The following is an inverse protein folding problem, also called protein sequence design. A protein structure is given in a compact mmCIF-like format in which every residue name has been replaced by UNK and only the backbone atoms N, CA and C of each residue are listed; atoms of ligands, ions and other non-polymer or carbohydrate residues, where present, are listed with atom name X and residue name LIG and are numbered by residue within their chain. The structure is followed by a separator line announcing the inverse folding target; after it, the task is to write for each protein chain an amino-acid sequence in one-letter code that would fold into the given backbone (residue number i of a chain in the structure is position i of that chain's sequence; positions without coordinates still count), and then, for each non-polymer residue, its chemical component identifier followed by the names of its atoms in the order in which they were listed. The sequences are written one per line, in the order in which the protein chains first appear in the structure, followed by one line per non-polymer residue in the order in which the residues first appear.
data_IF_656346186084
#
_entry.id   IF_656346186084
#
_cell.length_a   1.000
_cell.length_b   1.000
_cell.length_c   1.000
_cell.angle_alpha   90.00
_cell.angle_beta   90.00
_cell.angle_gamma   90.00
#
_symmetry.space_group_name_H-M   'P 1'
#
loop_
_entity.id
_entity.type
_entity.pdbx_description
1 polymer ?
#
# COMPACT_ATOMS: atom_id res chain seq x y z
N UNK A 1 -27.81 10.47 -18.50
CA UNK A 1 -27.74 9.32 -17.76
C UNK A 1 -28.77 9.00 -16.55
N UNK A 2 -28.84 7.53 -17.29
CA UNK A 2 -29.53 7.03 -15.85
C UNK A 2 -28.81 5.75 -14.97
N UNK A 3 -28.82 5.37 -14.23
CA UNK A 3 -27.94 4.87 -12.92
C UNK A 3 -27.20 3.85 -13.84
N UNK A 4 -27.92 2.93 -14.44
CA UNK A 4 -27.09 1.69 -14.72
C UNK A 4 -26.28 2.41 -16.08
N UNK A 5 -26.41 3.27 -16.77
CA UNK A 5 -25.56 3.59 -17.85
C UNK A 5 -23.86 4.35 -16.88
N UNK A 6 -24.20 4.88 -15.26
CA UNK A 6 -23.01 5.40 -14.72
C UNK A 6 -22.40 4.18 -14.48
N UNK A 7 -22.76 3.24 -13.88
CA UNK A 7 -22.62 2.14 -13.37
C UNK A 7 -21.62 1.44 -14.33
N UNK A 8 -22.12 1.50 -15.73
CA UNK A 8 -21.70 0.66 -16.62
C UNK A 8 -20.16 1.46 -17.12
N UNK A 9 -20.32 2.37 -16.75
CA UNK A 9 -19.04 3.71 -17.78
C UNK A 9 -17.91 3.37 -16.14
N UNK A 10 -18.43 3.13 -14.87
CA UNK A 10 -17.54 3.08 -14.39
C UNK A 10 -16.93 2.20 -13.88
N UNK A 11 -17.36 0.90 -14.14
CA UNK A 11 -17.05 -0.62 -14.23
C UNK A 11 -15.96 -0.53 -15.44
N UNK A 12 -16.58 -0.15 -16.12
CA UNK A 12 -15.54 -0.31 -17.78
C UNK A 12 -14.27 0.54 -17.26
N UNK A 13 -14.13 1.54 -17.32
CA UNK A 13 -13.22 2.82 -16.46
C UNK A 13 -12.21 1.93 -15.21
N UNK A 14 -12.94 1.43 -14.44
CA UNK A 14 -12.21 0.87 -13.20
C UNK A 14 -11.90 -0.97 -13.46
N UNK A 15 -12.13 -1.28 -14.50
CA UNK A 15 -11.53 -2.65 -14.60
C UNK A 15 -10.34 -2.72 -14.98
N UNK A 16 -9.42 -1.95 -15.73
CA UNK A 16 -8.03 -2.05 -16.30
C UNK A 16 -7.23 -1.58 -14.89
N UNK A 17 -7.40 -0.77 -13.58
CA UNK A 17 -6.87 -0.99 -12.98
C UNK A 17 -6.99 -1.91 -11.74
N UNK A 18 -8.45 -2.41 -12.02
CA UNK A 18 -8.45 -3.26 -11.03
C UNK A 18 -7.85 -4.81 -10.96
N UNK A 19 -8.07 -5.14 -12.70
CA UNK A 19 -7.46 -6.42 -12.83
C UNK A 19 -5.89 -6.03 -12.89
N UNK A 20 -5.31 -5.25 -13.28
CA UNK A 20 -3.91 -4.89 -12.37
C UNK A 20 -3.96 -5.22 -10.90
N UNK A 21 -4.31 -4.73 -9.89
CA UNK A 21 -4.25 -5.06 -8.73
C UNK A 21 -4.76 -6.18 -8.37
N UNK A 22 -5.79 -6.96 -9.07
CA UNK A 22 -5.86 -8.64 -8.88
C UNK A 22 -4.90 -8.92 -9.48
N UNK A 23 -3.97 -9.39 -10.23
CA UNK A 23 -2.86 -9.84 -10.70
C UNK A 23 -1.18 -9.50 -9.49
N UNK A 24 -1.56 -8.40 -9.04
CA UNK A 24 -0.44 -7.68 -7.78
C UNK A 24 -0.99 -8.93 -6.33
N UNK A 25 -2.44 -8.46 -6.29
CA UNK A 25 -2.55 -9.48 -4.76
C UNK A 25 -2.84 -10.68 -5.25
N UNK A 26 -2.71 -11.52 -6.11
CA UNK A 26 -2.74 -12.71 -6.33
C UNK A 26 -0.79 -13.35 -6.21
N UNK A 27 -0.11 -12.41 -7.01
CA UNK A 27 1.44 -12.76 -6.46
C UNK A 27 1.54 -12.54 -5.47
N UNK A 28 1.57 -11.30 -4.28
CA UNK A 28 1.12 -11.09 -3.03
C UNK A 28 0.21 -12.32 -2.39
N UNK A 29 -0.23 -12.86 -2.26
CA UNK A 29 -0.76 -14.33 -1.79
C UNK A 29 -0.07 -15.23 -2.31
N UNK A 30 0.79 -15.71 -3.24
CA UNK A 30 1.55 -16.72 -3.68
C UNK A 30 2.17 -16.59 -3.05
N UNK A 31 3.30 -15.40 -2.36
CA UNK A 31 4.52 -15.02 -1.87
C UNK A 31 4.00 -15.28 -0.43
N UNK A 32 2.68 -14.70 0.27
CA UNK A 32 2.82 -14.89 1.15
C UNK A 32 2.63 -16.41 1.79
N UNK A 33 1.78 -16.97 0.91
CA UNK A 33 2.02 -18.39 1.44
C UNK A 33 3.03 -19.15 1.03
N UNK A 34 4.04 -19.07 0.49
CA UNK A 34 5.57 -19.63 0.85
C UNK A 34 6.10 -19.28 2.35
N UNK A 35 5.59 -17.98 2.87
CA UNK A 35 6.19 -17.82 4.17
C UNK A 35 4.99 -18.74 5.41
N UNK A 36 4.66 -19.80 4.86
CA UNK A 36 3.35 -20.24 5.91
C UNK A 36 4.39 -20.95 6.97
N UNK A 37 5.78 -21.09 7.11
CA UNK A 37 6.52 -22.18 8.33
C UNK A 37 6.99 -21.00 8.99
N UNK A 38 6.94 -19.83 8.50
CA UNK A 38 7.87 -18.71 9.31
C UNK A 38 6.64 -18.08 9.78
N UNK A 39 5.46 -17.51 9.29
CA UNK A 39 4.56 -17.28 10.01
C UNK A 39 3.48 -17.81 11.12
N UNK A 40 3.77 -20.02 10.66
CA UNK A 40 3.83 -20.41 12.14
C UNK A 40 4.43 -20.15 13.55
N UNK A 41 5.90 -20.37 12.76
CA UNK A 41 6.97 -19.89 13.83
C UNK A 41 6.70 -18.73 14.98
N UNK A 42 6.48 -17.58 14.04
CA UNK A 42 5.46 -16.70 14.79
C UNK A 42 4.37 -16.28 14.18
N UNK A 43 3.23 -16.61 15.14
CA UNK A 43 2.28 -16.31 14.68
C UNK A 43 1.96 -14.99 15.08
N UNK A 44 2.28 -14.24 16.12
CA UNK A 44 1.57 -12.40 15.98
C UNK A 44 2.18 -11.86 14.95
N UNK A 45 3.24 -12.88 13.93
CA UNK A 45 3.01 -11.85 12.44
C UNK A 45 1.97 -11.81 11.25
N UNK A 46 1.06 -12.34 11.37
CA UNK A 46 -0.27 -12.54 10.75
C UNK A 46 -0.63 -11.16 10.54
N UNK A 47 -0.80 -10.94 12.41
CA UNK A 47 -1.42 -9.30 12.71
C UNK A 47 -1.32 -8.76 11.92
N UNK A 48 -0.03 -7.94 11.90
CA UNK A 48 0.95 -7.12 10.76
C UNK A 48 0.48 -7.24 9.15
N UNK A 49 0.41 -8.16 9.25
CA UNK A 49 -0.24 -8.45 7.68
C UNK A 49 -1.21 -7.38 7.10
N UNK A 50 -2.21 -7.48 7.68
CA UNK A 50 -3.20 -6.79 7.02
C UNK A 50 -3.18 -5.30 6.95
N UNK A 51 -2.31 -4.75 8.03
CA UNK A 51 -1.88 -3.66 8.78
C UNK A 51 -1.14 -2.71 7.59
N UNK A 52 0.20 -3.81 7.31
CA UNK A 52 1.25 -3.30 6.34
C UNK A 52 0.57 -3.20 4.95
N UNK A 53 -0.44 -4.02 4.48
CA UNK A 53 -0.95 -4.25 3.23
C UNK A 53 -1.63 -2.84 3.28
N UNK A 54 -2.46 -1.75 4.16
CA UNK A 54 -3.54 -1.09 4.09
C UNK A 54 -2.17 0.32 3.82
N UNK A 55 -0.97 0.21 5.21
CA UNK A 55 -0.35 1.31 4.91
C UNK A 55 0.51 1.19 3.69
N UNK A 56 0.93 0.59 2.74
CA UNK A 56 1.29 0.44 1.69
C UNK A 56 0.80 1.08 0.59
N UNK A 57 -1.45 0.85 0.68
CA UNK A 57 -1.90 1.27 -0.36
C UNK A 57 -2.50 2.60 -0.26
N UNK A 58 -2.04 3.58 1.19
CA UNK A 58 -2.44 4.31 1.42
C UNK A 58 -0.70 5.65 0.67
N UNK A 59 0.18 5.26 1.11
CA UNK A 59 1.47 5.53 1.00
C UNK A 59 1.60 5.83 -0.63
N UNK A 60 1.45 4.80 -1.44
CA UNK A 60 1.73 4.43 -2.73
C UNK A 60 0.35 5.47 -3.48
N UNK A 61 -0.82 5.05 -3.27
CA UNK A 61 -2.01 5.85 -3.85
C UNK A 61 -1.74 7.88 -3.59
N UNK A 62 -1.62 8.22 -2.30
CA UNK A 62 -0.84 9.03 -2.32
C UNK A 62 0.24 9.69 -3.57
N UNK A 63 1.54 8.92 -3.31
CA UNK A 63 2.42 9.33 -4.08
C UNK A 63 1.73 9.36 -5.33
N UNK A 64 0.97 8.75 -6.48
CA UNK A 64 0.02 8.59 -7.60
C UNK A 64 -0.88 9.82 -7.60
N UNK A 65 -1.49 10.50 -6.47
CA UNK A 65 -1.99 11.53 -6.72
C UNK A 65 -1.45 12.70 -6.96
N UNK A 66 -0.28 12.53 -6.11
CA UNK A 66 0.94 13.76 -6.22
C UNK A 66 1.52 13.85 -7.68
N UNK A 67 1.76 13.04 -7.78
CA UNK A 67 2.83 12.58 -9.33
C UNK A 67 1.56 12.73 -10.80
N UNK A 68 0.13 12.80 -10.63
CA UNK A 68 -1.01 12.88 -11.52
C UNK A 68 -1.43 14.27 -11.30
N UNK A 69 -1.27 14.82 -10.29
CA UNK A 69 -1.65 16.45 -10.16
C UNK A 69 -0.16 16.77 -10.50
N UNK A 70 0.86 16.87 -10.42
CA UNK A 70 2.18 17.65 -10.80
C UNK A 70 2.13 17.19 -12.29
N UNK A 71 1.42 16.65 -13.08
CA UNK A 71 1.86 16.26 -14.81
C UNK A 71 0.39 16.95 -15.22
N UNK A 72 -0.24 17.17 -14.14
CA UNK A 72 -1.69 17.62 -15.18
C UNK A 72 -1.42 19.06 -14.79
N UNK A 73 -0.49 19.90 -13.64
CA UNK A 73 0.06 20.87 -13.82
C UNK A 73 1.03 21.40 -14.16
N UNK A 74 1.51 20.48 -15.35
CA UNK A 74 2.32 20.98 -16.04
C UNK A 74 4.22 21.11 -14.55
N UNK A 75 3.94 20.77 -14.00
CA UNK A 75 4.80 20.84 -13.37
C UNK A 75 5.94 19.66 -13.10
N UNK A 76 5.79 18.48 -13.49
CA UNK A 76 6.66 17.66 -13.97
C UNK A 76 6.71 17.31 -15.51
N UNK A 77 7.18 16.57 -16.37
CA UNK A 77 7.46 16.30 -17.53
C UNK A 77 6.97 15.07 -17.84
N UNK A 78 5.91 14.78 -18.98
CA UNK A 78 5.61 13.04 -19.16
C UNK A 78 6.99 12.91 -19.30
N UNK A 79 8.04 12.28 -18.83
CA UNK A 79 9.54 12.00 -19.33
C UNK A 79 9.80 11.43 -17.84
N UNK A 80 10.73 9.97 -18.28
CA UNK A 80 11.26 9.48 -17.54
C UNK A 80 12.79 9.73 -16.91
N UNK A 81 12.84 11.18 -16.33
CA UNK A 81 14.23 11.46 -15.85
C UNK A 81 14.39 11.98 -14.94
N UNK A 82 15.22 11.01 -14.44
CA UNK A 82 15.31 11.03 -12.99
C UNK A 82 16.16 12.34 -12.37
N UNK A 83 15.85 13.27 -12.83
CA UNK A 83 16.42 14.66 -12.41
C UNK A 83 15.97 15.77 -11.74
N UNK A 84 14.01 15.41 -11.76
CA UNK A 84 13.41 16.18 -11.53
C UNK A 84 13.65 16.12 -10.03
N UNK A 85 13.64 17.02 -9.04
CA UNK A 85 13.99 17.47 -7.80
C UNK A 85 12.17 17.04 -7.04
N UNK A 86 11.02 17.88 -7.72
CA UNK A 86 9.58 17.49 -7.20
C UNK A 86 9.53 15.94 -7.23
N UNK A 87 9.91 15.39 -8.36
CA UNK A 87 9.39 13.43 -8.44
C UNK A 87 10.45 13.08 -7.40
N UNK A 88 12.11 13.46 -7.21
CA UNK A 88 12.58 12.70 -5.93
C UNK A 88 12.29 13.45 -4.87
N UNK A 89 11.60 14.07 -4.41
CA UNK A 89 11.00 14.67 -2.82
C UNK A 89 9.58 14.12 -3.15
N UNK A 90 8.74 13.80 -3.66
CA UNK A 90 7.37 12.90 -3.35
C UNK A 90 8.02 11.33 -2.89
N UNK A 91 8.67 10.86 -3.75
CA UNK A 91 9.15 9.48 -3.64
C UNK A 91 10.06 8.94 -2.27
N UNK A 92 10.85 10.46 -1.82
CA UNK A 92 11.55 10.47 -0.50
C UNK A 92 10.66 10.42 0.54
N UNK A 93 9.55 11.24 0.36
CA UNK A 93 8.38 11.43 1.39
C UNK A 93 7.94 10.12 1.62
N UNK A 94 7.68 9.46 0.42
CA UNK A 94 6.36 8.30 0.53
C UNK A 94 7.37 7.16 1.12
N UNK A 95 8.75 7.10 0.81
CA UNK A 95 9.61 5.92 1.45
C UNK A 95 9.42 6.61 2.96
N UNK A 96 9.83 7.12 3.32
CA UNK A 96 10.23 7.71 4.58
C UNK A 96 8.54 7.53 5.69
N UNK A 97 7.31 8.38 5.20
CA UNK A 97 5.83 7.60 5.41
C UNK A 97 6.12 6.17 5.77
N UNK A 98 6.23 5.37 4.52
CA UNK A 98 6.19 4.01 4.23
C UNK A 98 6.99 3.25 5.92
N UNK A 99 8.62 3.71 5.76
CA UNK A 99 8.93 3.30 6.83
C UNK A 99 8.76 4.39 8.42
N UNK A 100 8.02 4.79 8.57
CA UNK A 100 7.77 5.52 9.68
C UNK A 100 6.17 5.43 10.25
N UNK A 101 5.55 4.39 9.47
CA UNK A 101 4.27 3.62 9.04
C UNK A 101 4.29 2.13 9.87
N UNK A 102 5.38 1.70 9.09
CA UNK A 102 6.21 0.27 9.13
C UNK A 102 7.17 0.10 10.93
N UNK A 103 7.33 1.25 11.54
CA UNK A 103 7.91 1.27 12.76
C UNK A 103 7.20 1.24 13.61
N UNK A 104 6.09 2.01 13.41
CA UNK A 104 5.06 2.69 13.98
C UNK A 104 4.17 0.97 14.10
N UNK A 105 3.68 0.70 13.32
CA UNK A 105 2.55 -0.55 13.36
C UNK A 105 3.77 -1.81 14.21
N UNK A 106 4.78 -2.20 13.73
CA UNK A 106 5.56 -3.05 14.86
C UNK A 106 5.72 -2.74 15.99
N UNK A 107 5.72 -1.27 16.30
CA UNK A 107 5.73 -1.40 17.92
C UNK A 107 4.89 -1.49 18.39
N UNK A 108 3.75 -1.44 17.63
CA UNK A 108 1.93 -1.22 18.54
C UNK A 108 1.72 -2.70 18.63
N UNK A 109 2.00 -3.39 17.20
CA UNK A 109 1.62 -5.11 17.39
C UNK A 109 2.48 -5.77 18.35
N UNK A 110 4.01 -5.39 18.84
CA UNK A 110 4.61 -5.94 19.89
C UNK A 110 4.31 -5.41 21.02
N UNK A 111 3.88 -3.99 21.48
CA UNK A 111 3.32 -3.67 22.54
C UNK A 111 1.76 -4.12 23.21
N UNK A 112 1.01 -4.68 22.03
CA UNK A 112 0.21 -5.16 22.40
C UNK A 112 -0.04 -6.74 22.57
N UNK A 113 0.74 -7.37 21.65
CA UNK A 113 1.23 -8.89 22.14
C UNK A 113 1.93 -8.91 23.53
N UNK A 114 2.90 -8.03 23.66
CA UNK A 114 3.48 -8.34 25.50
C UNK A 114 2.27 -7.78 26.23
N UNK A 115 1.99 -6.65 26.08
CA UNK A 115 0.37 -6.69 27.31
C UNK A 115 -0.57 -8.09 27.24
N UNK A 116 -0.76 -8.65 26.10
CA UNK A 116 -1.14 -10.15 26.22
C UNK A 116 -0.84 -11.03 26.89
N UNK A 117 0.32 -11.13 26.96
CA UNK A 117 1.16 -12.12 27.12
C UNK A 117 1.93 -11.83 28.55
N UNK A 118 1.96 -10.81 29.49
CA UNK A 118 2.03 -10.24 30.43
C UNK A 118 1.12 -10.42 31.50
N UNK A 119 -0.62 -10.63 30.70
CA UNK A 119 -1.45 -11.13 31.51
C UNK A 119 -1.46 -12.57 31.79
N UNK A 120 -1.70 -12.54 33.02
CA UNK A 120 -1.58 -14.41 33.77
C UNK A 120 -2.96 -14.46 33.83
N UNK A 121 -3.49 -15.36 33.20
CA UNK A 121 -4.63 -16.01 33.02
C UNK A 121 -4.28 -16.96 34.65
#
# INVERSE_FOLDING_TARGET
MTVVEVAREAYREALPALSASLVGGLVAGVVLGGMREELRAVSGLLVLVPALLATRGNVYSSLGARIATALHQGLIEPRVRGGDPRLRSAVAASIANGLLASAFAATVAYVVLWSLSASPA
#
